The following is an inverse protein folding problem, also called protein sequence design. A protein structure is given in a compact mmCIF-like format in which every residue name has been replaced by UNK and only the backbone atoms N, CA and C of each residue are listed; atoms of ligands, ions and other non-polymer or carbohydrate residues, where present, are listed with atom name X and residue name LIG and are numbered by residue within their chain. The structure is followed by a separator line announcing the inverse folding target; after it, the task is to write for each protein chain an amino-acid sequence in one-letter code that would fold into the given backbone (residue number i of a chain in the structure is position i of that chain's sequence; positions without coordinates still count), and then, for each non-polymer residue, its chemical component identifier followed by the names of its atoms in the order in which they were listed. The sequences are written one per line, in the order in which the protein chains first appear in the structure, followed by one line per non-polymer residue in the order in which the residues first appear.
data_IF_412460608442
#
_entry.id   IF_412460608442
#
_cell.length_a   1.000
_cell.length_b   1.000
_cell.length_c   1.000
_cell.angle_alpha   90.00
_cell.angle_beta   90.00
_cell.angle_gamma   90.00
#
_symmetry.space_group_name_H-M   'P 1'
#
loop_
_entity.id
_entity.type
_entity.pdbx_description
1 polymer ?
#
# COMPACT_ATOMS: atom_id res chain seq x y z
N UNK A 1 -11.02 5.10 7.42
CA UNK A 1 -10.53 5.68 6.85
C UNK A 1 -9.06 5.46 6.10
N UNK A 2 -9.24 5.44 4.28
CA UNK A 2 -8.38 5.15 3.54
C UNK A 2 -6.87 5.84 3.79
N UNK A 3 -6.09 5.61 3.99
CA UNK A 3 -4.36 6.41 3.97
C UNK A 3 -4.03 7.30 3.16
N UNK A 4 -4.39 7.14 1.86
CA UNK A 4 -4.36 7.89 0.93
C UNK A 4 -4.87 9.43 1.12
N UNK A 5 -6.12 9.27 2.00
CA UNK A 5 -6.59 10.90 1.97
C UNK A 5 -6.21 11.47 2.95
N UNK A 6 -4.80 10.73 4.12
CA UNK A 6 -4.45 11.78 5.20
C UNK A 6 -3.25 12.24 4.31
N UNK A 7 -1.89 11.69 3.29
CA UNK A 7 -1.28 12.05 3.16
C UNK A 7 -1.65 13.35 2.18
N UNK A 8 -2.70 13.51 1.81
CA UNK A 8 -2.99 14.52 0.41
C UNK A 8 -3.92 15.19 0.64
N UNK A 9 -4.57 15.60 2.07
CA UNK A 9 -5.11 16.99 2.77
C UNK A 9 -6.47 17.22 2.14
N UNK A 10 -6.98 16.46 1.10
CA UNK A 10 -7.94 16.31 0.55
C UNK A 10 -8.84 15.59 1.01
N UNK A 11 -9.73 15.77 1.99
CA UNK A 11 -11.04 14.91 2.02
C UNK A 11 -11.52 14.32 0.40
N UNK A 12 -11.72 12.70 0.48
CA UNK A 12 -11.93 11.78 -0.86
C UNK A 12 -13.17 12.52 -0.99
N UNK A 13 -13.50 12.81 -2.10
CA UNK A 13 -14.93 13.07 -2.20
C UNK A 13 -15.63 11.48 -2.33
N UNK A 14 -16.92 11.40 -1.31
CA UNK A 14 -17.70 10.40 -0.86
C UNK A 14 -17.61 9.17 -1.32
N UNK A 15 -17.22 9.15 -2.72
CA UNK A 15 -17.29 7.84 -4.24
C UNK A 15 -16.40 7.40 -4.88
N UNK A 16 -15.17 7.89 -4.60
CA UNK A 16 -13.79 7.34 -4.66
C UNK A 16 -13.09 5.90 -4.14
N UNK A 17 -13.81 4.75 -4.73
CA UNK A 17 -12.98 3.92 -4.05
C UNK A 17 -11.27 4.01 -4.84
N UNK A 18 -10.43 3.62 -4.10
CA UNK A 18 -8.99 3.62 -4.35
C UNK A 18 -9.04 2.22 -5.16
N UNK A 19 -9.00 2.60 -6.75
CA UNK A 19 -8.32 1.34 -6.96
C UNK A 19 -7.11 0.80 -6.96
N UNK A 20 -6.63 -0.36 -5.83
CA UNK A 20 -5.57 -0.80 -5.40
C UNK A 20 -5.38 -2.29 -6.08
N UNK A 21 -4.42 -2.67 -6.44
CA UNK A 21 -4.19 -4.06 -6.42
C UNK A 21 -3.00 -4.90 -6.06
N UNK A 22 -2.78 -6.28 -5.27
CA UNK A 22 -1.62 -6.97 -4.70
C UNK A 22 -1.04 -7.39 -6.53
N UNK A 23 0.00 -6.76 -6.75
CA UNK A 23 0.46 -6.83 -7.52
C UNK A 23 1.42 -8.05 -7.46
N UNK A 24 2.38 -8.35 -6.15
CA UNK A 24 3.05 -9.30 -5.90
C UNK A 24 2.75 -9.43 -4.10
N UNK A 25 2.94 -10.80 -3.90
CA UNK A 25 3.49 -11.04 -2.47
C UNK A 25 4.40 -12.43 -2.19
N UNK A 26 5.32 -12.10 -2.23
CA UNK A 26 6.55 -13.38 -1.48
C UNK A 26 6.56 -13.14 -0.02
N UNK A 27 6.57 -14.32 0.52
CA UNK A 27 6.76 -14.93 1.92
C UNK A 27 7.82 -15.98 2.18
N UNK A 28 8.56 -15.74 2.97
CA UNK A 28 9.65 -16.69 3.03
C UNK A 28 9.81 -16.66 4.65
N UNK A 29 8.76 -17.85 5.30
CA UNK A 29 9.14 -18.10 7.10
C UNK A 29 8.36 -16.70 7.28
N UNK A 30 8.78 -16.18 8.63
CA UNK A 30 8.68 -14.79 9.09
C UNK A 30 8.26 -13.65 8.43
N UNK A 31 9.07 -13.45 7.12
CA UNK A 31 9.19 -11.95 6.38
C UNK A 31 8.26 -12.42 4.97
N UNK A 32 7.73 -11.27 4.75
CA UNK A 32 7.08 -10.98 3.26
C UNK A 32 7.44 -9.41 3.41
N UNK A 33 7.29 -10.23 1.63
CA UNK A 33 7.47 -8.36 0.77
C UNK A 33 5.91 -8.16 -0.15
N UNK A 34 5.46 -7.08 -0.06
CA UNK A 34 4.36 -7.04 -0.93
C UNK A 34 4.28 -6.01 -1.82
N UNK A 35 3.67 -5.76 -2.71
CA UNK A 35 4.29 -5.14 -4.11
C UNK A 35 2.65 -4.50 -4.40
N UNK A 36 2.01 -3.03 -4.15
CA UNK A 36 1.13 -2.91 -4.00
C UNK A 36 0.93 -2.04 -4.73
N UNK A 37 -0.28 -1.52 -6.20
CA UNK A 37 -0.18 -0.90 -7.53
C UNK A 37 -1.40 -0.08 -7.01
N UNK A 38 -1.31 1.22 -6.99
CA UNK A 38 -2.96 1.90 -6.33
C UNK A 38 -2.77 3.14 -7.52
N UNK A 39 -4.27 3.39 -8.06
CA UNK A 39 -4.41 4.27 -8.97
C UNK A 39 -5.26 5.45 -8.93
N UNK A 40 -5.17 7.02 -8.35
CA UNK A 40 -5.65 7.62 -8.03
C UNK A 40 -5.64 9.28 -9.13
N UNK A 41 -7.01 8.90 -9.71
CA UNK A 41 -7.46 9.95 -11.14
C UNK A 41 -6.29 9.23 -12.22
N UNK A 42 -5.46 10.24 -12.46
CA UNK A 42 -4.65 10.16 -13.77
C UNK A 42 -2.91 9.69 -12.89
N UNK A 43 -3.08 9.76 -11.40
CA UNK A 43 -1.72 9.59 -10.63
C UNK A 43 -1.43 8.17 -10.18
N UNK A 44 -0.44 6.99 -10.59
CA UNK A 44 -0.46 5.52 -10.22
C UNK A 44 0.87 6.10 -8.95
N UNK A 45 0.56 5.01 -7.92
CA UNK A 45 1.89 4.53 -7.22
C UNK A 45 2.06 3.18 -7.18
N UNK A 46 3.31 2.88 -7.03
CA UNK A 46 3.58 1.40 -6.78
C UNK A 46 4.44 1.11 -5.27
N UNK A 47 4.03 0.90 -4.32
CA UNK A 47 4.20 0.73 -2.60
C UNK A 47 4.93 -0.62 -2.85
N UNK A 48 5.59 -0.77 -1.83
CA UNK A 48 6.43 -1.73 -1.80
C UNK A 48 6.14 -1.79 0.05
N UNK A 49 5.91 -2.78 0.24
CA UNK A 49 5.82 -3.03 1.76
C UNK A 49 6.52 -4.25 2.42
N UNK A 50 7.59 -3.83 3.28
CA UNK A 50 8.24 -5.19 4.03
C UNK A 50 7.31 -5.49 5.37
N UNK A 51 6.70 -6.90 5.48
CA UNK A 51 6.58 -7.02 6.53
C UNK A 51 7.24 -8.33 7.67
N UNK A 52 6.75 -8.17 8.76
CA UNK A 52 7.42 -9.48 10.00
C UNK A 52 6.39 -9.82 10.22
N UNK A 53 6.55 -11.33 10.37
CA UNK A 53 5.64 -12.11 11.55
C UNK A 53 5.90 -11.58 13.26
N UNK A 54 5.28 -11.13 13.54
CA UNK A 54 5.81 -10.96 15.36
C UNK A 54 4.84 -11.61 16.01
N UNK A 55 4.68 -12.33 17.35
CA UNK A 55 3.83 -13.28 17.65
C UNK A 55 2.36 -13.66 17.03
N UNK A 56 2.27 -13.95 16.10
CA UNK A 56 1.81 -14.75 15.47
C UNK A 56 1.35 -13.78 14.27
N UNK A 57 1.48 -12.53 14.32
CA UNK A 57 0.65 -11.39 13.59
C UNK A 57 1.52 -10.32 12.43
N UNK A 58 1.25 -10.64 11.53
CA UNK A 58 1.73 -10.07 10.25
C UNK A 58 1.86 -8.27 11.02
N UNK A 59 2.83 -8.03 10.87
CA UNK A 59 3.26 -6.37 10.83
C UNK A 59 3.97 -5.63 9.63
N UNK A 60 3.46 -4.68 9.29
CA UNK A 60 4.20 -3.50 8.51
C UNK A 60 5.55 -2.86 9.07
N UNK A 61 6.65 -3.22 8.84
CA UNK A 61 7.89 -3.18 9.40
C UNK A 61 8.77 -1.36 8.24
N UNK A 62 8.41 -1.65 7.31
CA UNK A 62 8.79 -0.77 6.26
C UNK A 62 7.21 -0.44 4.96
N UNK A 63 7.75 0.96 4.50
CA UNK A 63 7.27 1.09 3.15
C UNK A 63 7.86 1.76 2.25
N UNK A 64 7.90 1.59 1.24
CA UNK A 64 8.66 2.28 0.26
C UNK A 64 7.65 2.48 -0.99
N UNK A 65 7.81 3.97 -1.49
CA UNK A 65 6.61 4.23 -2.81
C UNK A 65 7.55 4.81 -3.83
N UNK A 66 6.71 4.91 -4.79
CA UNK A 66 7.17 5.11 -5.92
C UNK A 66 5.86 5.99 -6.94
N UNK A 67 6.26 7.31 -7.03
CA UNK A 67 4.91 7.88 -7.80
C UNK A 67 5.45 8.01 -9.26
N UNK A 68 4.81 7.12 -10.23
CA UNK A 68 4.40 6.87 -12.10
C UNK A 68 4.05 8.69 -12.21
N UNK A 69 4.57 9.52 -12.82
CA UNK A 69 4.56 10.71 -13.62
C UNK A 69 4.39 10.63 -15.22
#
# INVERSE_FOLDING_TARGET
MPYVGEVMGAGLPPNTSPNWTVASLDITGDAATVKVEDEFGTTRFTDYLSLLKIAGEWKIVSKLYHLHH
#
